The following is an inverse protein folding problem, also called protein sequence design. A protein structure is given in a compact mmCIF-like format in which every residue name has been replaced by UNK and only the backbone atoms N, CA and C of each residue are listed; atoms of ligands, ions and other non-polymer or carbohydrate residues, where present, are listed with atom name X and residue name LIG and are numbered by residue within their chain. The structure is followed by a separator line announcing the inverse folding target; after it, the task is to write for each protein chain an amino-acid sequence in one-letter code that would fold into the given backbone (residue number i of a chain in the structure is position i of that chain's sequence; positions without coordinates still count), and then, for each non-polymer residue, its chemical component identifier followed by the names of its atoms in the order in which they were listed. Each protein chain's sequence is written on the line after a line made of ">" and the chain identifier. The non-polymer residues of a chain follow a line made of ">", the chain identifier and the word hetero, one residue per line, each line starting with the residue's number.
data_IF_835466635454
#
_entry.id   IF_835466635454
#
_cell.length_a   1.000
_cell.length_b   1.000
_cell.length_c   1.000
_cell.angle_alpha   90.00
_cell.angle_beta   90.00
_cell.angle_gamma   90.00
#
_symmetry.space_group_name_H-M   'P 1'
#
loop_
_entity.id
_entity.type
_entity.pdbx_description
1 polymer ?
#
# COMPACT_ATOMS: atom_id res chain seq x y z
N UNK A 1 11.87 -11.78 0.94
CA UNK A 1 11.30 -11.32 -0.48
C UNK A 1 11.91 -9.85 -0.95
N UNK A 2 11.94 -8.74 -0.32
CA UNK A 2 12.39 -7.68 -0.71
C UNK A 2 14.16 -7.54 -1.06
N UNK A 3 15.25 -8.18 -0.57
CA UNK A 3 16.62 -8.31 -1.32
C UNK A 3 16.59 -9.45 -2.30
N UNK A 4 15.50 -10.19 -2.53
CA UNK A 4 15.39 -10.84 -3.79
C UNK A 4 14.96 -9.95 -5.49
N UNK A 5 14.34 -8.53 -4.74
CA UNK A 5 13.88 -8.15 -5.90
C UNK A 5 12.15 -8.67 -6.28
N UNK A 6 11.80 -9.31 -5.22
CA UNK A 6 10.24 -9.73 -5.46
C UNK A 6 9.19 -8.63 -5.00
N UNK A 7 8.31 -8.71 -5.61
CA UNK A 7 7.51 -7.77 -5.05
C UNK A 7 6.25 -8.16 -4.15
N UNK A 8 6.00 -6.98 -3.66
CA UNK A 8 5.43 -7.08 -2.22
C UNK A 8 4.38 -6.33 -1.47
N UNK A 9 2.94 -7.48 -1.83
CA UNK A 9 1.52 -6.22 -1.65
C UNK A 9 0.88 -6.09 -0.56
N UNK A 10 0.31 -4.70 0.10
CA UNK A 10 -0.25 -4.66 1.47
C UNK A 10 -1.28 -4.02 1.08
N UNK A 11 -2.48 -4.11 2.23
CA UNK A 11 -3.81 -3.67 1.78
C UNK A 11 -4.41 -3.30 3.18
N UNK A 12 -5.28 -2.51 3.16
CA UNK A 12 -6.44 -2.32 4.28
C UNK A 12 -5.13 -1.07 5.59
N UNK A 13 -5.47 -2.11 6.62
CA UNK A 13 -4.29 -1.90 7.57
C UNK A 13 -2.76 -2.41 7.32
N UNK A 14 -2.59 -3.05 6.69
CA UNK A 14 -1.46 -3.63 6.58
C UNK A 14 0.04 -3.25 6.01
N UNK A 15 -0.22 -1.47 5.13
CA UNK A 15 1.08 -1.10 5.09
C UNK A 15 1.68 -0.34 6.43
N UNK A 16 0.91 -0.16 7.83
CA UNK A 16 1.36 0.56 8.99
C UNK A 16 2.31 -0.37 9.40
N UNK A 17 2.82 -1.75 9.16
CA UNK A 17 3.81 -2.28 9.82
C UNK A 17 4.90 -2.08 8.45
N UNK A 18 4.59 -1.65 7.26
CA UNK A 18 6.03 -1.40 6.58
C UNK A 18 6.87 -0.65 7.06
N UNK A 19 6.93 0.65 7.37
CA UNK A 19 8.04 1.54 8.30
C UNK A 19 8.66 0.94 9.47
N UNK A 20 7.95 -0.64 9.58
CA UNK A 20 8.74 -1.22 11.34
C UNK A 20 9.84 -2.32 10.44
N UNK A 21 9.64 -2.70 9.47
CA UNK A 21 10.18 -3.40 8.61
C UNK A 21 11.39 -3.35 7.77
N UNK A 22 11.40 -2.15 7.25
CA UNK A 22 12.14 -1.18 6.46
C UNK A 22 12.48 0.35 7.40
N UNK A 23 13.84 -0.26 7.06
CA UNK A 23 14.36 0.87 7.89
C UNK A 23 14.82 2.07 6.49
N UNK A 24 14.35 2.32 5.76
CA UNK A 24 13.93 3.53 5.27
C UNK A 24 12.95 3.73 4.34
N UNK A 25 12.66 5.06 3.59
CA UNK A 25 11.32 5.62 3.37
C UNK A 25 11.00 5.06 2.73
N UNK A 26 9.51 4.84 2.09
CA UNK A 26 8.73 3.97 1.49
C UNK A 26 7.43 4.87 1.50
N UNK A 27 7.09 5.03 -0.31
CA UNK A 27 5.85 5.53 -0.60
C UNK A 27 4.99 4.09 -0.49
N UNK A 28 3.62 4.95 0.21
CA UNK A 28 2.59 3.59 0.49
C UNK A 28 1.61 4.40 0.91
N UNK A 29 0.14 4.14 0.98
CA UNK A 29 -1.38 4.54 1.50
C UNK A 29 -2.31 3.31 2.17
N UNK A 30 -2.81 4.27 3.10
CA UNK A 30 -3.65 3.62 3.82
C UNK A 30 -5.36 3.58 3.24
N UNK A 31 -5.53 4.75 2.22
CA UNK A 31 -6.22 5.71 2.35
C UNK A 31 -6.21 7.29 2.51
N UNK A 32 -7.69 7.88 2.69
CA UNK A 32 -7.50 9.33 3.26
C UNK A 32 -7.80 9.16 4.92
N UNK A 33 -7.85 8.46 5.59
CA UNK A 33 -7.54 8.49 6.92
C UNK A 33 -6.30 9.21 7.46
N UNK A 34 -7.01 10.87 8.31
CA UNK A 34 -5.74 11.52 8.52
C UNK A 34 -4.75 11.26 9.71
N UNK A 35 -5.34 10.45 10.81
CA UNK A 35 -4.75 10.08 12.23
C UNK A 35 -3.65 8.70 12.01
N UNK A 36 -3.87 8.19 10.97
CA UNK A 36 -3.39 7.03 10.53
C UNK A 36 -2.04 7.34 9.81
N UNK A 37 -2.24 8.14 8.91
CA UNK A 37 -1.59 8.71 7.50
C UNK A 37 -0.49 9.88 8.42
N UNK A 38 -0.66 10.84 9.81
CA UNK A 38 0.33 11.00 10.60
C UNK A 38 1.37 10.10 11.55
N UNK A 39 0.79 8.72 11.71
CA UNK A 39 1.40 8.00 12.94
C UNK A 39 2.25 7.80 11.93
N UNK A 40 1.98 7.25 10.49
CA UNK A 40 3.06 6.51 9.09
C UNK A 40 3.94 7.47 9.14
N UNK A 41 3.82 8.46 8.91
CA UNK A 41 4.81 9.76 8.80
C UNK A 41 5.86 10.03 9.53
N UNK A 42 5.48 9.68 10.81
CA UNK A 42 6.27 9.54 12.18
C UNK A 42 6.73 8.47 12.22
N UNK A 43 6.78 7.74 11.29
CA UNK A 43 7.26 6.33 11.59
C UNK A 43 8.11 6.49 10.06
N UNK A 44 8.44 6.87 9.43
CA UNK A 44 9.64 7.41 8.39
C UNK A 44 8.50 7.12 6.69
N UNK A 45 7.36 6.75 7.01
CA UNK A 45 6.98 6.66 5.91
C UNK A 45 6.52 8.06 4.48
N UNK A 46 6.24 7.61 3.60
CA UNK A 46 5.84 8.87 2.55
C UNK A 46 4.22 8.51 2.30
N UNK A 47 3.56 8.71 3.19
CA UNK A 47 1.75 8.71 3.05
C UNK A 47 0.80 9.26 1.56
N UNK A 48 0.57 8.59 0.63
CA UNK A 48 0.26 8.94 -0.53
C UNK A 48 -1.31 8.85 -0.70
N UNK A 49 -1.88 9.84 0.11
CA UNK A 49 -3.75 9.28 0.09
C UNK A 49 -4.22 8.82 -1.44
N UNK A 50 -5.15 7.81 -1.14
CA UNK A 50 -5.33 7.45 -2.41
C UNK A 50 -6.99 6.51 -2.22
N UNK A 51 -7.87 6.50 -3.05
CA UNK A 51 -9.15 6.08 -3.19
C UNK A 51 -9.20 4.41 -3.09
N UNK A 52 -10.44 3.92 -2.78
CA UNK A 52 -10.92 2.56 -2.63
C UNK A 52 -10.32 1.67 -3.50
N UNK A 53 -10.19 2.38 -5.16
CA UNK A 53 -10.47 1.89 -6.35
C UNK A 53 -9.28 2.11 -7.01
N UNK A 54 -7.76 2.31 -6.14
CA UNK A 54 -6.82 3.06 -6.61
C UNK A 54 -5.50 2.13 -6.05
N UNK A 55 -4.28 2.26 -6.28
CA UNK A 55 -3.10 1.83 -5.61
C UNK A 55 -1.98 3.08 -5.38
N UNK A 56 -1.34 2.88 -4.82
CA UNK A 56 0.06 3.56 -4.58
C UNK A 56 1.41 2.35 -5.06
N UNK A 57 2.03 2.50 -5.37
CA UNK A 57 3.31 1.62 -5.97
C UNK A 57 4.81 2.04 -5.93
N UNK A 58 5.63 2.13 -4.58
CA UNK A 58 6.98 2.46 -4.80
C UNK A 58 7.47 1.33 -5.75
N UNK A 59 7.79 1.86 -6.49
CA UNK A 59 8.45 1.46 -8.12
C UNK A 59 10.10 1.04 -7.45
N UNK A 60 11.13 1.76 -6.55
CA UNK A 60 12.08 0.97 -6.52
C UNK A 60 12.41 0.10 -5.47
N UNK A 61 11.38 -0.11 -4.80
CA UNK A 61 10.95 -1.05 -3.63
C UNK A 61 10.49 -2.07 -4.01
N UNK A 62 9.25 -2.17 -5.37
CA UNK A 62 8.25 -2.63 -5.54
C UNK A 62 7.20 -2.88 -4.47
N UNK A 63 7.14 -2.08 -3.63
CA UNK A 63 5.69 -2.24 -2.70
C UNK A 63 4.58 -1.57 -3.56
N UNK A 64 3.26 -2.70 -3.50
CA UNK A 64 2.35 -1.84 -4.08
C UNK A 64 1.25 -1.90 -2.76
N UNK A 65 0.69 -0.89 -2.65
CA UNK A 65 -0.62 -0.87 -1.42
C UNK A 65 -1.63 -0.60 -1.87
N UNK A 66 -2.90 -0.40 -1.20
CA UNK A 66 -4.43 -0.16 -1.36
C UNK A 66 -5.23 0.16 0.21
N UNK A 67 -6.43 0.73 -0.21
CA UNK A 67 -6.74 1.00 0.96
C UNK A 67 -7.90 0.08 1.40
N UNK A 68 -8.19 -0.68 0.33
CA UNK A 68 -9.44 -1.74 0.58
C UNK A 68 -10.86 -1.15 1.66
N UNK A 69 -10.66 -2.01 3.11
CA UNK A 69 -12.05 -1.42 3.60
C UNK A 69 -11.31 -0.82 4.94
N UNK A 70 -10.36 0.32 4.44
CA UNK A 70 -10.35 1.65 5.52
C UNK A 70 -11.20 2.10 4.20
N UNK A 71 -11.61 2.24 3.32
CA UNK A 71 -12.71 3.29 2.65
C UNK A 71 -13.45 2.39 2.24
N UNK A 72 -13.79 1.59 1.50
CA UNK A 72 -14.33 0.11 0.91
C UNK A 72 -15.99 0.52 1.94
N UNK A 73 -17.21 0.96 1.10
CA UNK A 73 -18.15 0.61 1.82
C UNK A 73 -19.61 -0.51 1.45
N UNK A 74 -18.76 -1.10 0.58
CA UNK A 74 -19.03 -2.57 0.08
C UNK A 74 -18.01 -3.75 -0.95
N UNK A 75 -18.51 -4.70 -1.01
CA UNK A 75 -17.37 -5.51 -1.57
C UNK A 75 -17.14 -5.49 -2.60
N UNK A 76 -17.76 -4.93 -3.53
CA UNK A 76 -17.05 -4.45 -5.01
C UNK A 76 -16.42 -3.32 -5.00
N UNK A 77 -16.17 -2.17 -4.14
CA UNK A 77 -15.40 -1.19 -3.92
C UNK A 77 -14.07 -1.88 -3.94
N UNK A 78 -14.22 -3.11 -2.61
CA UNK A 78 -12.47 -3.60 -2.17
C UNK A 78 -12.07 -4.27 -3.10
N UNK A 79 -13.13 -5.07 -4.00
CA UNK A 79 -12.27 -5.70 -4.83
C UNK A 79 -11.72 -4.67 -6.21
N UNK A 80 -12.37 -3.71 -6.73
CA UNK A 80 -11.63 -2.93 -7.61
C UNK A 80 -10.06 -2.41 -7.40
N UNK A 81 -9.88 -1.85 -6.04
CA UNK A 81 -8.32 -1.86 -5.63
C UNK A 81 -7.73 -2.81 -5.25
N UNK A 82 -7.90 -4.08 -4.81
CA UNK A 82 -7.62 -5.41 -4.66
C UNK A 82 -7.14 -6.04 -6.25
N UNK A 83 -7.87 -6.44 -7.02
CA UNK A 83 -7.33 -6.53 -8.35
C UNK A 83 -6.77 -5.75 -8.84
N UNK A 84 -6.71 -4.04 -8.84
CA UNK A 84 -5.57 -3.45 -9.81
C UNK A 84 -4.00 -3.65 -9.00
N UNK A 85 -4.40 -3.87 -7.29
CA UNK A 85 -2.96 -4.34 -6.47
C UNK A 85 -2.53 -5.98 -7.19
N UNK A 86 -2.98 -6.77 -7.22
CA UNK A 86 -2.70 -7.88 -7.42
C UNK A 86 -1.87 -8.02 -9.04
N UNK A 87 -2.90 -7.57 -9.61
CA UNK A 87 -2.49 -7.30 -11.25
C UNK A 87 -1.22 -6.55 -11.56
N UNK A 88 -0.81 -5.16 -10.32
CA UNK A 88 0.81 -4.59 -10.81
C UNK A 88 1.59 -5.59 -9.82
N UNK A 89 0.98 -6.06 -8.65
CA UNK A 89 2.25 -7.06 -8.45
C UNK A 89 2.90 -8.04 -9.09
N UNK A 90 2.05 -8.48 -10.00
CA UNK A 90 2.23 -9.54 -10.92
C UNK A 90 2.76 -9.56 -12.14
N UNK A 91 2.98 -8.11 -12.87
CA UNK A 91 3.76 -7.29 -13.54
C UNK A 91 4.55 -6.74 -13.12
N UNK A 92 5.28 -6.92 -11.68
CA UNK A 92 6.18 -6.08 -11.01
C UNK A 92 7.15 -7.58 -10.53
N UNK A 93 6.58 -8.91 -11.07
CA UNK A 93 7.07 -10.03 -11.00
C UNK A 93 8.06 -10.46 -11.96
N UNK A 94 7.18 -10.18 -13.09
CA UNK A 94 8.52 -10.69 -14.17
C UNK A 94 9.44 -10.04 -14.48
#
# INVERSE_FOLDING_TARGET
>A
MHQAGKPLGFMCIAPAILPKIFDFPLRLTIGTDIDTAEVLEEMGAEHVPCPVDDIVVDEDNKIVTTPAYMLAQNIAEAASGIDKLVSRVLVLAE
#
